data_IF_529594176992
#
_entry.id   IF_529594176992
#
_cell.length_a   1.000
_cell.length_b   1.000
_cell.length_c   1.000
_cell.angle_alpha   90.00
_cell.angle_beta   90.00
_cell.angle_gamma   90.00
#
_symmetry.space_group_name_H-M   'P 1'
#
loop_
_entity.id
_entity.type
_entity.pdbx_description
1 polymer ?
#
# COMPACT_ATOMS: atom_id res chain seq x y z
N UNK A 1 -0.46 -2.15 5.68
CA UNK A 1 -1.17 -1.27 5.04
C UNK A 1 -0.99 -0.76 3.65
N UNK A 2 0.46 -0.77 3.33
CA UNK A 2 0.71 -0.67 2.03
C UNK A 2 -0.11 -1.44 1.04
N UNK A 3 -0.49 -2.54 1.11
CA UNK A 3 -1.07 -3.59 0.14
C UNK A 3 -2.74 -3.31 0.24
N UNK A 4 -3.12 -2.60 1.62
CA UNK A 4 -4.36 -2.65 1.37
C UNK A 4 -4.91 -1.29 1.16
N UNK A 5 -4.16 -0.20 1.31
CA UNK A 5 -4.88 1.12 0.91
C UNK A 5 -4.85 1.15 -0.65
N UNK A 6 -4.09 0.74 -1.52
CA UNK A 6 -4.96 1.35 -2.72
C UNK A 6 -6.24 0.35 -2.76
N UNK A 7 -6.18 -0.61 -2.48
CA UNK A 7 -7.53 -2.13 -2.68
C UNK A 7 -8.67 -0.88 -2.09
N UNK A 8 -8.47 0.12 -0.69
CA UNK A 8 -9.49 0.92 -0.35
C UNK A 8 -9.70 2.20 -1.31
N UNK A 9 -8.74 2.35 -2.04
CA UNK A 9 -8.96 4.13 -2.95
C UNK A 9 -9.63 3.18 -4.27
N UNK A 10 -9.55 2.05 -4.39
CA UNK A 10 -10.24 0.92 -5.83
C UNK A 10 -11.88 0.79 -5.37
N UNK A 11 -11.92 0.53 -3.88
CA UNK A 11 -13.60 0.17 -3.53
C UNK A 11 -14.51 1.65 -3.65
N UNK A 12 -13.80 2.77 -3.38
CA UNK A 12 -14.03 4.42 -3.23
C UNK A 12 -14.68 4.31 -4.99
N UNK A 13 -13.86 3.96 -5.93
CA UNK A 13 -14.21 4.27 -6.95
C UNK A 13 -15.49 3.39 -7.21
N UNK A 14 -15.46 1.98 -7.08
CA UNK A 14 -16.41 0.92 -6.97
C UNK A 14 -17.76 2.12 -6.86
N UNK A 15 -18.07 2.16 -5.64
CA UNK A 15 -18.67 3.12 -4.49
C UNK A 15 -19.61 4.67 -5.58
N UNK A 16 -18.48 4.88 -5.46
CA UNK A 16 -18.72 6.86 -6.55
C UNK A 16 -19.33 6.45 -7.85
N UNK A 17 -18.62 4.96 -8.80
CA UNK A 17 -19.56 4.81 -9.31
C UNK A 17 -20.93 3.98 -9.37
N UNK A 18 -20.96 3.28 -8.38
CA UNK A 18 -22.20 2.92 -8.27
C UNK A 18 -23.54 4.06 -8.20
N UNK A 19 -23.27 5.16 -7.28
CA UNK A 19 -24.02 6.35 -7.53
C UNK A 19 -24.06 6.73 -8.48
N UNK A 20 -23.36 6.92 -9.32
CA UNK A 20 -23.60 7.52 -10.56
C UNK A 20 -24.25 7.10 -11.49
N UNK A 21 -24.29 5.83 -11.35
CA UNK A 21 -25.26 4.74 -12.10
C UNK A 21 -26.69 4.63 -11.36
N UNK A 22 -27.25 4.93 -9.89
CA UNK A 22 -27.85 5.23 -10.10
C UNK A 22 -28.70 6.26 -9.88
N UNK A 23 -28.30 7.29 -10.05
CA UNK A 23 -28.90 9.19 -10.69
C UNK A 23 -29.29 8.66 -12.01
N UNK A 24 -28.26 8.06 -12.73
CA UNK A 24 -28.79 7.80 -14.16
C UNK A 24 -30.19 7.18 -14.70
N UNK A 25 -30.05 5.73 -13.32
CA UNK A 25 -30.97 4.91 -13.58
C UNK A 25 -32.67 5.95 -12.92
N UNK A 26 -32.69 6.60 -11.99
CA UNK A 26 -33.48 7.11 -11.18
C UNK A 26 -34.34 8.44 -11.95
N UNK A 27 -32.86 9.34 -13.22
CA UNK A 27 -33.29 10.56 -13.46
C UNK A 27 -33.06 10.36 -14.78
N UNK A 28 -32.95 9.56 -15.75
CA UNK A 28 -32.32 9.23 -17.01
C UNK A 28 -31.19 9.88 -17.20
N UNK A 29 -30.62 10.07 -18.30
CA UNK A 29 -29.12 10.45 -19.04
C UNK A 29 -28.29 11.95 -17.87
N UNK A 30 -29.43 12.83 -16.96
CA UNK A 30 -29.77 13.54 -16.10
C UNK A 30 -28.56 15.11 -16.59
N UNK A 31 -27.76 15.63 -16.15
CA UNK A 31 -27.19 16.45 -16.18
C UNK A 31 -25.47 16.29 -16.42
N UNK A 32 -25.25 16.62 -17.42
CA UNK A 32 -23.78 15.96 -17.78
C UNK A 32 -22.67 16.51 -16.48
N UNK A 33 -23.07 17.73 -16.14
CA UNK A 33 -21.86 18.36 -14.86
C UNK A 33 -22.13 17.48 -13.83
N UNK A 34 -23.12 16.94 -13.48
CA UNK A 34 -23.34 16.16 -11.74
C UNK A 34 -22.76 14.47 -11.91
N UNK A 35 -22.54 13.99 -13.50
CA UNK A 35 -22.01 12.92 -13.82
C UNK A 35 -20.53 13.24 -13.93
N UNK A 36 -20.69 13.91 -14.49
CA UNK A 36 -18.69 14.34 -14.86
C UNK A 36 -17.83 15.05 -13.35
N UNK A 37 -18.83 15.20 -12.28
CA UNK A 37 -18.49 15.51 -10.37
C UNK A 37 -19.06 14.28 -9.94
N UNK A 38 -19.47 13.27 -10.13
CA UNK A 38 -19.38 11.63 -9.03
C UNK A 38 -18.10 10.75 -10.12
N UNK A 39 -18.09 10.97 -11.06
CA UNK A 39 -16.56 10.38 -11.68
C UNK A 39 -15.19 11.05 -11.28
N UNK A 40 -15.63 12.03 -10.92
CA UNK A 40 -14.43 12.98 -10.51
C UNK A 40 -13.82 12.87 -9.00
N UNK A 41 -15.30 12.30 -8.44
CA UNK A 41 -14.97 11.97 -6.53
C UNK A 41 -14.04 10.75 -6.57
N UNK A 42 -15.34 10.01 -7.98
CA UNK A 42 -14.60 8.45 -7.54
C UNK A 42 -12.91 8.50 -7.79
N UNK A 43 -12.44 9.36 -9.08
CA UNK A 43 -11.53 9.17 -9.39
C UNK A 43 -10.01 10.28 -8.03
N UNK A 44 -10.47 11.01 -7.41
CA UNK A 44 -9.88 11.28 -6.12
C UNK A 44 -9.66 10.77 -4.92
N UNK A 45 -10.42 9.48 -5.11
CA UNK A 45 -10.68 8.70 -4.00
C UNK A 45 -9.70 7.84 -3.90
N UNK A 46 -9.32 7.61 -5.35
CA UNK A 46 -8.00 6.28 -5.94
C UNK A 46 -7.24 7.04 -5.67
N UNK A 47 -6.87 8.36 -6.35
CA UNK A 47 -5.67 9.17 -6.18
C UNK A 47 -5.41 9.45 -4.63
N UNK A 48 -6.33 9.37 -3.83
CA UNK A 48 -6.06 9.70 -2.32
C UNK A 48 -4.87 8.23 -1.74
N UNK A 49 -5.65 6.94 -2.45
CA UNK A 49 -5.15 5.94 -1.14
C UNK A 49 -4.01 5.30 -2.09
N UNK A 50 -3.82 5.87 -3.56
CA UNK A 50 -2.50 5.61 -3.95
C UNK A 50 -1.40 6.51 -3.56
N UNK A 51 -1.42 7.72 -2.83
CA UNK A 51 -0.93 9.21 -2.24
C UNK A 51 -0.44 8.67 -0.86
N UNK A 52 -0.93 7.30 -0.42
CA UNK A 52 -0.73 6.54 1.08
C UNK A 52 0.23 5.49 0.79
N UNK A 53 -0.71 5.16 -0.19
CA UNK A 53 -0.03 3.72 -0.62
C UNK A 53 1.36 3.57 -0.93
N UNK A 54 2.17 4.68 -1.88
CA UNK A 54 2.88 4.50 -2.37
C UNK A 54 4.52 5.16 -1.36
N UNK A 55 4.25 6.11 -0.63
CA UNK A 55 5.15 5.97 0.79
C UNK A 55 5.14 4.72 1.36
N UNK A 56 4.39 4.51 2.13
CA UNK A 56 4.68 3.31 2.89
C UNK A 56 4.62 2.32 2.30
N UNK A 57 4.64 1.50 0.99
CA UNK A 57 5.75 0.68 0.62
C UNK A 57 6.97 0.89 0.11
N UNK A 58 7.44 2.14 0.15
CA UNK A 58 8.96 2.71 0.09
C UNK A 58 9.30 2.67 1.45
N UNK A 59 8.87 3.10 2.48
CA UNK A 59 9.31 2.73 4.01
C UNK A 59 9.60 1.17 4.28
N UNK A 60 8.35 0.70 3.97
CA UNK A 60 8.37 -0.85 4.20
C UNK A 60 9.77 -1.83 3.22
N UNK A 61 9.67 -1.84 2.68
CA UNK A 61 11.76 -2.04 1.63
C UNK A 61 12.30 -1.05 1.99
N UNK A 62 12.54 0.13 2.46
CA UNK A 62 13.75 0.60 3.29
C UNK A 62 14.01 -0.16 4.33
N UNK A 63 13.02 -0.40 5.73
CA UNK A 63 12.64 -0.84 6.93
C UNK A 63 13.53 -2.31 6.45
N UNK A 64 12.36 -3.17 5.89
CA UNK A 64 13.13 -4.82 5.58
C UNK A 64 14.53 -4.68 5.17
N UNK A 65 15.15 -3.98 3.99
CA UNK A 65 16.59 -4.07 3.76
C UNK A 65 17.63 -4.05 4.54
N UNK A 66 17.19 -2.99 5.72
CA UNK A 66 17.76 -2.93 6.90
C UNK A 66 17.77 -3.65 8.15
N UNK A 67 16.50 -4.31 8.14
CA UNK A 67 16.28 -5.51 8.86
C UNK A 67 17.60 -6.67 8.13
N UNK A 68 17.25 -6.89 7.17
CA UNK A 68 18.05 -7.90 6.13
C UNK A 68 19.48 -7.79 6.66
N UNK A 69 20.25 -6.45 6.24
CA UNK A 69 21.52 -6.25 6.73
C UNK A 69 21.47 -6.49 8.45
N UNK A 70 20.95 -6.10 9.37
CA UNK A 70 20.90 -6.25 10.38
C UNK A 70 21.25 -7.92 10.88
N UNK A 71 20.31 -8.57 9.81
CA UNK A 71 20.25 -10.40 10.31
C UNK A 71 21.71 -10.80 9.93
N UNK A 72 21.83 -10.22 8.76
CA UNK A 72 23.66 -10.79 8.24
C UNK A 72 24.83 -10.32 9.28
N UNK A 73 24.71 -9.50 9.85
CA UNK A 73 25.47 -9.10 10.82
C UNK A 73 25.58 -9.92 12.04
N UNK A 74 24.64 -10.14 12.36
CA UNK A 74 24.19 -11.05 13.45
C UNK A 74 24.84 -12.31 12.72
N UNK A 75 24.49 -12.67 11.88
CA UNK A 75 24.95 -14.67 11.68
C UNK A 75 26.38 -14.10 11.31
N UNK A 76 27.02 -13.26 11.11
CA UNK A 76 28.58 -13.25 11.22
C UNK A 76 29.38 -13.27 12.85
N UNK A 77 28.33 -12.58 13.46
CA UNK A 77 29.33 -12.54 14.64
C UNK A 77 28.62 -13.99 15.44
N UNK A 78 27.50 -14.52 15.29
CA UNK A 78 27.24 -16.17 15.80
C UNK A 78 28.05 -17.14 15.41
N UNK A 79 28.92 -16.75 14.27
CA UNK A 79 29.21 -17.71 13.40
C UNK A 79 30.87 -17.66 14.50
N UNK A 80 31.21 -16.53 14.12
CA UNK A 80 32.92 -15.87 15.00
C UNK A 80 32.52 -16.70 17.00
N UNK A 81 31.44 -16.14 17.17
CA UNK A 81 31.01 -17.12 18.18
C UNK A 81 31.76 -18.62 18.78
N UNK A 82 31.12 -19.27 17.82
CA UNK A 82 31.49 -20.54 17.78
C UNK A 82 33.11 -21.19 16.85
N UNK A 83 33.61 -19.98 16.49
CA UNK A 83 34.74 -20.54 16.13
C UNK A 83 35.82 -20.14 17.66
N UNK A 84 35.70 -18.91 18.26
CA UNK A 84 35.74 -18.56 19.54
C UNK A 84 35.60 -19.68 20.51
N UNK A 85 34.85 -20.47 20.64
CA UNK A 85 34.44 -21.65 21.46
C UNK A 85 35.24 -22.31 21.35
N UNK A 86 35.07 -23.25 19.92
CA UNK A 86 35.86 -24.10 19.85
C UNK A 86 37.04 -23.75 19.61
N UNK A 87 37.66 -23.02 19.31
CA UNK A 87 39.62 -22.42 19.58
C UNK A 87 39.50 -22.61 21.18
N UNK A 88 38.70 -22.55 22.02
CA UNK A 88 38.66 -22.64 23.49
C UNK A 88 38.55 -24.14 24.40
N UNK A 89 38.28 -24.97 23.22
CA UNK A 89 38.27 -26.41 24.05
C UNK A 89 39.57 -27.59 23.36
N UNK A 90 40.22 -26.83 22.56
CA UNK A 90 41.50 -27.68 22.62
C UNK A 90 42.49 -26.86 22.77
#
# INVERSE_FOLDING_TARGET
IADITPLLGLLGTVLGMISVFAEIVSAGVGNPGVLAGGISQALITTAAGLSVAIPAMFFHHFLASRVDELLLDMEDKAIQMVDVLHRSNN
#
